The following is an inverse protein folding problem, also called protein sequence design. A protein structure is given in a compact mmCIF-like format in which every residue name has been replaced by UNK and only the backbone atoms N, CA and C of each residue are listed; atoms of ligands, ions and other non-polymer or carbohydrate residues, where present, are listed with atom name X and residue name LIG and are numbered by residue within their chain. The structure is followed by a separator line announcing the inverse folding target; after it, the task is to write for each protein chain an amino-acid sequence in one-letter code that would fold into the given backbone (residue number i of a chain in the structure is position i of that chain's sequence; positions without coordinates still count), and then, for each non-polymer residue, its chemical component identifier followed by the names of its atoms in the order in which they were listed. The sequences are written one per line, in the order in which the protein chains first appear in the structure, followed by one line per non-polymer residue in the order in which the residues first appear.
data_IF_920198407677
#
_entry.id   IF_920198407677
#
_cell.length_a   1.000
_cell.length_b   1.000
_cell.length_c   1.000
_cell.angle_alpha   90.00
_cell.angle_beta   90.00
_cell.angle_gamma   90.00
#
_symmetry.space_group_name_H-M   'P 1'
#
loop_
_entity.id
_entity.type
_entity.pdbx_description
1 polymer ?
#
# COMPACT_ATOMS: atom_id res chain seq x y z
N UNK A 1 -9.45 -4.36 -2.72
CA UNK A 1 -9.65 -5.43 -2.50
C UNK A 1 -10.82 -6.36 -2.53
N UNK A 2 -10.69 -7.42 -2.79
CA UNK A 2 -11.73 -8.39 -3.29
C UNK A 2 -13.09 -7.98 -1.90
N UNK A 3 -14.44 -7.81 -1.98
CA UNK A 3 -15.27 -7.75 -1.56
C UNK A 3 -16.73 -8.67 -1.56
N UNK A 4 -16.74 -9.35 -0.84
CA UNK A 4 -18.25 -10.61 -0.73
C UNK A 4 -19.46 -9.52 -0.10
N UNK A 5 -20.53 -10.68 -0.12
CA UNK A 5 -21.49 -10.54 0.28
C UNK A 5 -21.59 -11.72 1.09
N UNK A 6 -22.64 -11.84 2.36
CA UNK A 6 -22.97 -13.15 3.08
C UNK A 6 -22.95 -14.47 2.07
N UNK A 7 -23.22 -14.39 0.92
CA UNK A 7 -23.81 -15.48 0.05
C UNK A 7 -22.57 -15.85 -0.71
N UNK A 8 -21.74 -15.12 -0.62
CA UNK A 8 -20.50 -15.11 -1.69
C UNK A 8 -20.76 -14.58 -2.68
N UNK A 9 -21.17 -13.34 -3.59
CA UNK A 9 -21.44 -12.99 -4.21
C UNK A 9 -20.55 -11.85 -4.40
N UNK A 10 -19.21 -11.60 -4.90
CA UNK A 10 -18.74 -10.70 -5.51
C UNK A 10 -19.18 -9.41 -5.88
N UNK A 11 -19.00 -8.21 -4.79
CA UNK A 11 -19.34 -7.19 -4.77
C UNK A 11 -18.85 -5.98 -5.76
N UNK A 12 -17.85 -5.89 -6.00
CA UNK A 12 -16.81 -5.11 -6.46
C UNK A 12 -15.85 -5.84 -7.76
N UNK A 13 -16.69 -6.38 -8.68
CA UNK A 13 -16.18 -7.35 -9.77
C UNK A 13 -16.15 -6.11 -11.44
N UNK A 14 -16.40 -5.01 -11.09
CA UNK A 14 -15.58 -4.04 -12.25
C UNK A 14 -14.84 -3.40 -11.40
N UNK A 15 -14.12 -2.75 -12.96
CA UNK A 15 -13.18 -1.49 -12.63
C UNK A 15 -13.70 -0.08 -12.18
N UNK A 16 -14.83 0.24 -11.61
CA UNK A 16 -15.31 1.62 -11.02
C UNK A 16 -14.96 1.31 -9.49
N UNK A 17 -15.46 -0.27 -8.64
CA UNK A 17 -15.25 -0.54 -7.55
C UNK A 17 -13.89 -0.87 -6.83
N UNK A 18 -13.60 -2.23 -7.66
CA UNK A 18 -12.18 -2.53 -8.08
C UNK A 18 -11.20 -1.25 -8.43
N UNK A 19 -10.90 -0.34 -7.41
CA UNK A 19 -10.02 0.72 -8.17
C UNK A 19 -8.98 0.49 -8.37
N UNK A 20 -8.36 0.79 -9.36
CA UNK A 20 -7.01 0.44 -10.30
C UNK A 20 -6.50 1.83 -9.98
N UNK A 21 -4.90 2.14 -9.60
CA UNK A 21 -4.39 3.37 -9.97
C UNK A 21 -4.73 4.12 -11.10
N UNK A 22 -4.99 5.07 -11.38
CA UNK A 22 -4.95 6.23 -12.61
C UNK A 22 -3.37 6.65 -12.63
N UNK A 23 -3.21 7.60 -13.81
CA UNK A 23 -2.17 8.25 -13.71
C UNK A 23 -1.61 9.60 -12.99
N UNK A 24 -2.97 9.95 -12.58
CA UNK A 24 -3.01 11.08 -11.52
C UNK A 24 -2.40 11.25 -10.03
N UNK A 25 -2.60 9.54 -9.94
CA UNK A 25 -2.16 9.18 -8.53
C UNK A 25 -1.17 9.06 -8.36
N UNK A 26 -0.16 8.82 -9.74
CA UNK A 26 1.52 8.39 -9.63
C UNK A 26 2.44 9.77 -9.97
N UNK A 27 3.41 10.36 -8.95
CA UNK A 27 4.22 11.30 -9.13
C UNK A 27 4.90 10.81 -10.31
N UNK A 28 5.33 11.47 -11.08
CA UNK A 28 6.49 11.08 -11.56
C UNK A 28 7.75 12.33 -12.08
N UNK A 29 9.04 11.74 -11.93
CA UNK A 29 8.90 10.46 -12.88
C UNK A 29 9.54 9.57 -11.63
N UNK A 30 9.10 8.24 -11.35
CA UNK A 30 9.84 7.42 -10.68
C UNK A 30 10.89 7.04 -10.09
N UNK A 31 11.91 7.81 -9.55
CA UNK A 31 13.40 7.54 -9.21
C UNK A 31 13.54 5.76 -9.14
N UNK A 32 14.26 5.41 -9.84
CA UNK A 32 14.77 3.99 -9.85
C UNK A 32 16.53 3.77 -10.07
N UNK A 33 16.63 3.06 -9.21
CA UNK A 33 18.33 2.41 -8.94
C UNK A 33 18.53 1.17 -9.35
N UNK A 34 19.86 0.99 -9.80
CA UNK A 34 20.00 -0.62 -10.06
C UNK A 34 21.14 -1.08 -9.53
N UNK A 35 21.29 -2.34 -8.74
CA UNK A 35 22.52 -2.41 -8.27
C UNK A 35 22.17 -3.63 -9.07
N UNK A 36 23.66 -3.99 -9.52
CA UNK A 36 24.29 -5.08 -10.23
C UNK A 36 24.69 -6.42 -9.59
N UNK A 37 24.18 -7.31 -9.43
CA UNK A 37 25.06 -8.81 -8.86
C UNK A 37 24.97 -9.49 -9.79
N UNK A 38 26.00 -10.34 -9.91
CA UNK A 38 25.56 -10.71 -11.33
C UNK A 38 25.30 -12.45 -10.77
N UNK A 39 24.46 -12.83 -11.63
CA UNK A 39 24.30 -14.68 -11.22
C UNK A 39 25.00 -16.05 -11.65
N UNK A 40 26.14 -16.34 -10.98
CA UNK A 40 27.11 -17.09 -11.88
C UNK A 40 26.71 -18.09 -13.02
N UNK A 41 25.54 -18.83 -12.64
CA UNK A 41 24.59 -19.36 -13.56
C UNK A 41 24.11 -19.06 -14.71
N UNK A 42 23.82 -17.97 -14.45
CA UNK A 42 22.85 -17.49 -15.37
C UNK A 42 23.77 -16.44 -16.82
N UNK A 43 23.51 -17.28 -18.08
CA UNK A 43 23.71 -16.33 -19.00
C UNK A 43 24.07 -14.61 -18.78
N UNK A 44 25.36 -14.33 -19.27
CA UNK A 44 25.27 -12.65 -18.55
C UNK A 44 24.78 -12.44 -17.38
N UNK A 45 24.98 -13.56 -16.55
CA UNK A 45 24.78 -13.16 -15.01
C UNK A 45 23.22 -12.21 -14.65
N UNK A 46 22.63 -12.49 -15.38
CA UNK A 46 20.85 -12.42 -15.34
C UNK A 46 20.25 -12.23 -14.44
N UNK A 47 19.26 -11.64 -13.84
CA UNK A 47 18.56 -12.30 -12.81
C UNK A 47 16.99 -11.58 -13.28
N UNK A 48 15.98 -12.40 -12.57
CA UNK A 48 14.62 -11.62 -12.86
C UNK A 48 14.18 -10.67 -11.87
N UNK A 49 13.61 -9.51 -12.59
CA UNK A 49 13.09 -8.32 -11.34
C UNK A 49 11.58 -8.09 -11.58
N UNK A 50 10.81 -8.77 -12.62
CA UNK A 50 9.73 -8.44 -12.82
C UNK A 50 8.59 -8.53 -11.49
N UNK A 51 8.89 -9.36 -10.71
CA UNK A 51 8.07 -9.26 -9.12
C UNK A 51 8.51 -8.21 -7.98
N UNK A 52 10.25 -7.93 -8.31
CA UNK A 52 10.79 -7.18 -7.00
C UNK A 52 9.95 -5.82 -6.92
N UNK A 53 9.26 -5.21 -7.76
CA UNK A 53 8.97 -3.68 -8.12
C UNK A 53 7.42 -3.54 -7.07
N UNK A 54 7.13 -4.67 -7.33
CA UNK A 54 5.42 -5.44 -6.33
C UNK A 54 5.70 -5.58 -4.67
N UNK A 55 6.63 -6.39 -4.54
CA UNK A 55 6.75 -6.25 -3.15
C UNK A 55 7.00 -5.45 -2.09
N UNK A 56 7.71 -4.10 -2.58
CA UNK A 56 7.94 -3.20 -2.04
C UNK A 56 7.37 -2.08 -1.54
N UNK A 57 5.91 -1.80 -2.53
CA UNK A 57 5.33 -0.91 -2.33
C UNK A 57 4.34 -0.38 -1.14
N UNK A 58 3.90 -1.70 -1.16
CA UNK A 58 2.61 -1.91 0.54
C UNK A 58 3.37 -1.87 1.58
N UNK A 59 4.63 -2.35 1.69
CA UNK A 59 5.44 -1.79 3.13
C UNK A 59 5.59 -0.44 3.08
N UNK A 60 6.48 0.21 1.93
CA UNK A 60 6.88 1.27 2.46
C UNK A 60 5.62 2.63 2.15
N UNK A 61 4.72 2.10 1.63
CA UNK A 61 3.63 2.92 1.97
C UNK A 61 3.11 3.29 3.48
N UNK A 62 3.08 1.93 3.87
CA UNK A 62 2.54 1.52 5.43
C UNK A 62 3.72 2.62 6.41
N UNK A 63 4.64 2.71 5.76
CA UNK A 63 5.85 2.76 6.68
C UNK A 63 5.45 4.59 6.19
N UNK A 64 5.45 4.97 5.59
CA UNK A 64 5.47 6.20 5.30
C UNK A 64 4.06 6.80 5.95
N UNK A 65 3.08 6.22 5.60
CA UNK A 65 1.99 6.13 6.53
C UNK A 65 1.72 6.61 7.95
N UNK A 66 3.23 5.61 8.62
CA UNK A 66 3.23 5.51 10.29
C UNK A 66 4.21 6.88 10.43
N UNK A 67 5.27 6.66 9.86
CA UNK A 67 6.16 8.07 10.23
C UNK A 67 4.94 9.34 9.96
N UNK A 68 3.76 9.38 9.54
CA UNK A 68 3.38 10.69 8.95
C UNK A 68 2.20 10.83 10.52
N UNK A 69 1.58 10.15 10.61
CA UNK A 69 0.76 9.97 11.83
C UNK A 69 0.66 9.30 13.38
N UNK A 70 1.75 7.89 13.08
CA UNK A 70 2.12 7.65 13.96
C UNK A 70 1.25 6.43 15.08
N UNK A 71 0.48 5.63 13.59
CA UNK A 71 -0.36 5.04 13.68
C UNK A 71 0.30 3.42 12.91
N UNK A 72 0.28 2.33 13.45
CA UNK A 72 0.85 1.16 12.74
C UNK A 72 -0.55 0.67 12.53
N UNK A 73 -0.94 0.60 11.29
CA UNK A 73 -1.55 -0.48 10.00
C UNK A 73 -1.38 -2.28 9.76
N UNK A 74 -1.92 -3.14 10.06
CA UNK A 74 -1.74 -4.21 9.96
C UNK A 74 -2.31 -5.29 9.47
N UNK A 75 -3.06 -4.37 8.58
CA UNK A 75 -4.30 -4.29 7.78
C UNK A 75 -4.44 -4.06 6.11
N UNK A 76 -3.93 -4.64 4.94
CA UNK A 76 -4.56 -3.78 3.89
C UNK A 76 -5.80 -3.97 3.91
N UNK A 77 -6.17 -3.34 2.18
CA UNK A 77 -5.67 -1.74 1.73
C UNK A 77 -5.63 -0.71 2.75
N UNK A 78 -4.94 0.16 2.27
CA UNK A 78 -4.72 1.10 3.50
C UNK A 78 -6.02 2.82 3.16
N UNK A 79 -7.37 1.93 3.02
CA UNK A 79 -7.70 3.35 2.43
C UNK A 79 -7.78 4.24 3.21
N UNK A 80 -8.59 5.46 2.36
CA UNK A 80 -8.63 6.64 2.95
C UNK A 80 -9.70 6.90 4.81
N UNK A 81 -10.92 5.95 4.54
CA UNK A 81 -11.47 5.51 5.54
C UNK A 81 -11.00 5.27 6.82
N UNK A 82 -10.09 4.14 6.03
CA UNK A 82 -9.71 3.33 7.39
C UNK A 82 -8.70 4.41 8.28
N UNK A 83 -7.58 5.30 6.93
CA UNK A 83 -6.53 6.13 7.92
C UNK A 83 -7.33 7.01 8.33
N UNK A 84 -8.54 8.04 8.05
CA UNK A 84 -8.68 8.97 8.52
C UNK A 84 -9.55 8.45 9.80
N UNK A 85 -9.88 7.66 9.88
CA UNK A 85 -10.70 6.91 11.48
C UNK A 85 -9.77 6.31 12.47
N UNK A 86 -8.71 6.06 12.09
CA UNK A 86 -7.92 5.97 12.83
C UNK A 86 -6.95 7.33 13.41
N UNK A 87 -6.90 7.69 12.50
CA UNK A 87 -6.24 9.07 13.08
C UNK A 87 -6.85 9.80 14.02
N UNK A 88 -8.52 10.14 13.42
CA UNK A 88 -9.81 10.59 14.65
C UNK A 88 -9.36 9.60 15.70
N UNK A 89 -9.74 8.65 15.59
CA UNK A 89 -9.72 8.29 17.22
C UNK A 89 -8.29 8.55 18.13
N UNK A 90 -7.52 8.28 17.89
CA UNK A 90 -6.24 8.88 18.20
C UNK A 90 -6.70 10.59 18.80
N UNK A 91 -6.70 11.29 18.27
CA UNK A 91 -7.06 13.01 18.76
C UNK A 91 -8.53 12.81 19.78
N UNK A 92 -9.20 12.04 19.49
CA UNK A 92 -10.56 12.10 20.49
C UNK A 92 -9.81 11.53 22.06
N UNK A 93 -8.36 9.91 21.82
CA UNK A 93 -8.58 9.67 23.32
C UNK A 93 -6.98 10.72 23.57
N UNK A 94 -6.50 11.78 23.40
CA UNK A 94 -5.72 13.13 23.59
C UNK A 94 -6.34 13.91 24.48
N UNK A 95 -8.23 14.31 23.78
CA UNK A 95 -9.15 15.24 23.96
C UNK A 95 -9.68 15.31 25.35
N UNK A 96 -9.74 13.95 26.05
CA UNK A 96 -10.40 14.12 26.94
C UNK A 96 -10.12 13.95 28.65
N UNK A 97 -8.73 14.36 28.14
CA UNK A 97 -7.45 14.14 29.46
C UNK A 97 -7.90 15.67 29.79
N UNK A 98 -8.56 16.67 29.64
CA UNK A 98 -8.83 17.71 30.65
C UNK A 98 -10.56 18.35 30.70
N UNK A 99 -11.36 17.22 31.28
CA UNK A 99 -12.85 17.14 31.99
C UNK A 99 -12.81 16.33 33.13
#
# INVERSE_FOLDING_TARGET
GLVFDEKGKLLNQDFTDYKIATIEEVDFPIDSFWEETPEEISPYGNRGVGEHAMISPAPALNNAVYNAIGIRFHRYPLTRERVFMAARSKTETTEDWYE
#
